data_IF_010442595369
#
_entry.id   IF_010442595369
#
_cell.length_a   1.000
_cell.length_b   1.000
_cell.length_c   1.000
_cell.angle_alpha   90.00
_cell.angle_beta   90.00
_cell.angle_gamma   90.00
#
_symmetry.space_group_name_H-M   'P 1'
#
loop_
_entity.id
_entity.type
_entity.pdbx_description
1 polymer ?
#
# COMPACT_ATOMS: atom_id res chain seq x y z
N UNK A 1 -21.73 -26.67 -0.17
CA UNK A 1 -22.90 -26.40 -0.99
C UNK A 1 -23.82 -27.72 0.11
N UNK A 2 -23.10 -28.98 0.20
CA UNK A 2 -23.85 -30.09 0.57
C UNK A 2 -24.23 -29.87 2.20
N UNK A 3 -23.62 -29.34 3.03
CA UNK A 3 -23.81 -29.27 4.36
C UNK A 3 -25.63 -28.47 4.53
N UNK A 4 -25.67 -27.48 4.27
CA UNK A 4 -26.56 -26.43 4.23
C UNK A 4 -27.89 -26.76 3.64
N UNK A 5 -27.63 -27.30 2.56
CA UNK A 5 -28.86 -28.00 2.31
C UNK A 5 -29.28 -29.46 3.12
N UNK A 6 -28.40 -30.44 3.42
CA UNK A 6 -28.68 -30.87 4.67
C UNK A 6 -29.01 -30.48 5.87
N UNK A 7 -28.84 -29.59 6.59
CA UNK A 7 -29.29 -28.71 7.50
C UNK A 7 -31.01 -28.20 7.08
N UNK A 8 -30.94 -27.60 5.86
CA UNK A 8 -32.10 -27.20 5.70
C UNK A 8 -33.17 -28.34 5.27
N UNK A 9 -32.87 -29.42 4.60
CA UNK A 9 -34.01 -30.33 4.37
C UNK A 9 -34.32 -31.36 5.61
N UNK A 10 -33.33 -31.09 6.69
CA UNK A 10 -33.52 -31.76 7.86
C UNK A 10 -34.73 -31.38 8.53
N UNK A 11 -34.00 -29.79 8.77
CA UNK A 11 -35.27 -29.02 9.07
C UNK A 11 -36.55 -28.90 8.26
N UNK A 12 -36.72 -29.52 6.79
CA UNK A 12 -38.09 -29.73 6.39
C UNK A 12 -38.42 -30.57 6.74
N UNK A 13 -38.19 -32.15 6.94
CA UNK A 13 -38.51 -32.94 7.04
C UNK A 13 -38.94 -33.69 8.03
N UNK A 14 -38.36 -33.69 9.26
CA UNK A 14 -38.66 -34.06 10.63
C UNK A 14 -38.07 -33.67 12.00
N UNK A 15 -37.63 -32.71 11.89
CA UNK A 15 -37.35 -31.54 13.17
C UNK A 15 -38.32 -30.02 12.82
N UNK A 16 -38.52 -29.95 12.06
CA UNK A 16 -39.43 -28.52 12.12
C UNK A 16 -41.21 -29.04 12.68
N UNK A 17 -41.13 -30.17 13.30
CA UNK A 17 -42.57 -30.98 14.01
C UNK A 17 -42.32 -30.61 15.69
N UNK A 18 -40.52 -30.97 15.80
CA UNK A 18 -40.26 -30.18 17.16
C UNK A 18 -39.57 -28.86 17.48
N UNK A 19 -39.95 -28.03 16.68
CA UNK A 19 -39.45 -26.68 17.11
C UNK A 19 -40.64 -25.74 16.97
N UNK A 20 -41.12 -24.99 18.31
CA UNK A 20 -42.07 -24.13 18.10
C UNK A 20 -41.81 -22.62 17.37
N UNK A 21 -40.41 -22.83 16.61
CA UNK A 21 -40.16 -21.62 15.93
C UNK A 21 -39.26 -21.87 15.31
N UNK A 22 -38.68 -21.70 13.84
CA UNK A 22 -36.72 -21.81 13.56
C UNK A 22 -36.53 -20.66 13.33
N UNK A 23 -35.50 -19.92 13.10
CA UNK A 23 -34.74 -19.05 12.88
C UNK A 23 -33.50 -19.17 12.05
N UNK A 24 -33.63 -18.80 10.69
CA UNK A 24 -32.80 -19.06 9.97
C UNK A 24 -31.93 -18.21 9.08
N UNK A 25 -31.10 -18.06 8.46
CA UNK A 25 -30.73 -16.84 7.68
C UNK A 25 -30.58 -17.83 6.09
N UNK A 26 -30.72 -17.74 4.66
CA UNK A 26 -30.35 -17.84 3.81
C UNK A 26 -29.14 -17.44 3.41
N UNK A 27 -28.33 -18.03 2.29
CA UNK A 27 -26.96 -17.39 1.79
C UNK A 27 -26.86 -16.09 1.72
N UNK A 28 -26.48 -15.30 2.63
CA UNK A 28 -26.19 -13.71 2.05
C UNK A 28 -25.49 -13.59 1.10
N UNK A 29 -26.28 -12.81 0.30
CA UNK A 29 -25.65 -12.22 -1.16
C UNK A 29 -24.12 -11.48 -0.71
N UNK A 30 -23.14 -11.37 -1.42
CA UNK A 30 -21.96 -10.29 -1.07
C UNK A 30 -21.97 -9.24 -1.02
N UNK A 31 -23.21 -8.37 -1.27
CA UNK A 31 -23.18 -6.88 -0.64
C UNK A 31 -24.33 -6.68 0.14
N UNK A 32 -24.45 -7.94 1.24
CA UNK A 32 -25.67 -7.78 2.62
C UNK A 32 -24.29 -7.96 3.53
N UNK A 33 -24.29 -7.00 4.08
CA UNK A 33 -23.50 -7.09 5.26
C UNK A 33 -24.01 -8.18 6.85
N UNK A 34 -25.20 -7.45 7.05
CA UNK A 34 -26.32 -7.40 7.81
C UNK A 34 -27.89 -7.57 7.55
N UNK A 35 -28.78 -9.02 8.06
CA UNK A 35 -29.83 -9.69 7.60
C UNK A 35 -30.53 -9.64 8.93
N UNK A 36 -31.66 -9.35 9.20
CA UNK A 36 -33.01 -9.85 10.23
C UNK A 36 -33.31 -11.33 9.82
N UNK A 37 -33.32 -12.52 10.72
CA UNK A 37 -33.06 -13.36 11.16
C UNK A 37 -35.04 -13.85 9.76
N UNK A 38 -34.95 -15.07 9.17
CA UNK A 38 -36.49 -15.17 9.01
C UNK A 38 -36.72 -16.52 9.64
N UNK A 39 -37.89 -16.56 10.31
CA UNK A 39 -38.84 -16.88 11.04
C UNK A 39 -39.93 -18.03 10.13
N UNK A 40 -39.23 -19.24 10.24
CA UNK A 40 -40.35 -20.36 9.88
C UNK A 40 -41.06 -20.82 11.26
N UNK A 41 -42.63 -20.57 11.00
CA UNK A 41 -43.07 -21.32 11.67
C UNK A 41 -43.77 -22.64 11.27
N UNK A 42 -43.96 -23.57 12.37
CA UNK A 42 -44.42 -25.07 11.94
C UNK A 42 -46.15 -24.55 11.39
N UNK A 43 -46.38 -26.13 10.58
CA UNK A 43 -47.99 -25.61 10.14
C UNK A 43 -48.76 -26.06 11.51
N UNK A 44 -48.60 -26.72 12.41
CA UNK A 44 -49.15 -26.86 13.43
C UNK A 44 -48.75 -25.96 14.46
N UNK A 45 -48.09 -25.18 14.41
CA UNK A 45 -47.71 -23.63 15.49
C UNK A 45 -48.85 -23.07 15.87
N UNK A 46 -49.28 -22.65 16.99
CA UNK A 46 -50.31 -22.12 17.94
C UNK A 46 -50.09 -20.50 17.35
N UNK A 47 -48.73 -20.09 16.87
CA UNK A 47 -47.91 -19.41 16.61
C UNK A 47 -48.22 -18.33 15.55
N UNK A 48 -49.09 -18.87 14.73
CA UNK A 48 -49.20 -18.54 13.18
C UNK A 48 -49.06 -16.71 12.84
N UNK A 49 -49.77 -16.19 13.88
CA UNK A 49 -50.22 -14.58 13.88
C UNK A 49 -49.26 -14.03 15.13
N UNK A 50 -48.07 -14.50 15.81
CA UNK A 50 -47.20 -13.77 16.53
C UNK A 50 -46.39 -12.68 15.59
N UNK A 51 -46.07 -12.16 16.64
CA UNK A 51 -45.30 -11.06 16.63
C UNK A 51 -43.81 -11.29 15.82
N UNK A 52 -43.16 -11.19 14.39
CA UNK A 52 -41.67 -11.31 13.97
C UNK A 52 -40.66 -11.04 15.52
N UNK A 53 -41.16 -10.09 16.30
CA UNK A 53 -40.33 -9.96 16.93
C UNK A 53 -40.13 -10.43 18.43
N UNK A 54 -40.19 -11.83 18.50
CA UNK A 54 -40.56 -12.55 19.46
C UNK A 54 -40.25 -13.68 19.41
N UNK A 55 -39.16 -14.15 20.14
CA UNK A 55 -38.81 -15.78 20.30
C UNK A 55 -39.27 -16.39 21.13
N UNK A 56 -40.15 -17.75 20.66
CA UNK A 56 -40.39 -18.45 21.82
C UNK A 56 -39.42 -19.55 22.19
N UNK A 57 -39.52 -19.29 23.80
CA UNK A 57 -38.50 -20.72 24.44
C UNK A 57 -38.97 -22.34 23.46
N UNK A 58 -37.60 -22.41 23.45
CA UNK A 58 -37.76 -23.98 23.10
C UNK A 58 -37.43 -23.56 20.90
N UNK A 59 -37.06 -22.13 20.30
CA UNK A 59 -37.05 -21.88 19.17
C UNK A 59 -35.69 -22.36 18.77
N UNK A 60 -35.55 -22.87 17.63
CA UNK A 60 -34.29 -23.56 16.82
C UNK A 60 -33.66 -22.22 15.91
N UNK A 61 -32.72 -21.83 16.20
CA UNK A 61 -31.49 -20.78 15.48
C UNK A 61 -30.71 -21.52 14.63
N UNK A 62 -30.69 -21.36 13.41
CA UNK A 62 -29.54 -22.02 12.57
C UNK A 62 -28.79 -21.12 12.16
N UNK A 63 -26.98 -21.45 12.54
CA UNK A 63 -25.81 -20.39 12.08
C UNK A 63 -25.31 -21.02 11.15
N UNK A 64 -24.91 -20.61 9.55
CA UNK A 64 -24.52 -20.64 8.44
C UNK A 64 -22.96 -20.82 8.91
N UNK A 65 -22.28 -21.28 7.79
CA UNK A 65 -20.51 -21.12 7.42
C UNK A 65 -20.37 -19.86 7.44
N UNK A 66 -19.78 -18.97 7.96
CA UNK A 66 -19.34 -17.64 7.53
C UNK A 66 -20.65 -16.26 7.67
N UNK A 67 -21.39 -17.07 9.03
CA UNK A 67 -22.41 -16.02 9.30
C UNK A 67 -21.97 -16.20 10.92
N UNK A 68 -22.33 -15.21 11.56
CA UNK A 68 -22.48 -14.71 12.82
C UNK A 68 -24.06 -14.04 13.45
N UNK A 69 -24.40 -14.83 14.21
CA UNK A 69 -25.82 -14.47 14.29
C UNK A 69 -25.63 -14.16 15.75
N UNK A 70 -26.60 -12.66 16.14
CA UNK A 70 -26.66 -12.36 17.42
C UNK A 70 -28.40 -12.62 17.82
N UNK A 71 -28.57 -12.44 19.48
CA UNK A 71 -29.87 -12.24 19.54
C UNK A 71 -29.79 -10.85 20.03
N UNK A 72 -30.80 -10.02 20.01
CA UNK A 72 -31.01 -7.95 20.90
C UNK A 72 -32.58 -9.04 21.50
N UNK A 73 -32.60 -8.29 22.51
CA UNK A 73 -33.61 -8.09 23.36
C UNK A 73 -33.65 -6.65 23.62
N UNK A 74 -34.76 -5.84 23.71
CA UNK A 74 -35.35 -4.45 23.76
C UNK A 74 -34.11 -3.83 22.79
N UNK A 75 -33.90 -4.16 21.95
CA UNK A 75 -32.31 -3.69 22.00
C UNK A 75 -30.91 -3.48 22.77
N UNK A 76 -30.95 -4.76 23.40
CA UNK A 76 -29.66 -5.00 23.95
C UNK A 76 -29.54 -6.63 23.41
N UNK A 77 -28.10 -6.89 22.75
CA UNK A 77 -27.76 -8.09 22.55
C UNK A 77 -27.29 -8.66 23.56
N UNK A 78 -28.06 -9.82 23.84
CA UNK A 78 -28.39 -10.45 24.89
C UNK A 78 -27.31 -12.20 24.60
N UNK A 79 -27.39 -12.73 22.95
CA UNK A 79 -26.68 -13.51 22.70
C UNK A 79 -25.64 -13.37 21.55
N UNK A 80 -24.58 -14.12 21.38
CA UNK A 80 -24.06 -14.29 20.00
C UNK A 80 -23.53 -15.77 20.04
N UNK A 81 -23.52 -16.58 18.99
CA UNK A 81 -23.13 -17.14 18.48
C UNK A 81 -22.44 -16.89 16.38
N UNK A 82 -20.79 -17.44 16.48
CA UNK A 82 -20.35 -17.65 15.17
C UNK A 82 -20.00 -19.07 14.43
N UNK A 83 -20.47 -20.30 15.79
CA UNK A 83 -19.95 -21.44 15.38
C UNK A 83 -21.68 -21.89 14.23
N UNK A 84 -20.78 -22.32 13.36
CA UNK A 84 -21.74 -22.59 12.33
C UNK A 84 -22.79 -24.25 12.96
N UNK A 85 -24.03 -24.51 12.98
CA UNK A 85 -25.01 -25.17 13.91
C UNK A 85 -26.27 -25.12 14.38
N UNK A 86 -27.00 -25.89 14.96
CA UNK A 86 -28.45 -25.37 15.14
C UNK A 86 -28.63 -25.70 16.61
N UNK A 87 -28.92 -24.28 17.26
CA UNK A 87 -28.55 -23.83 18.44
C UNK A 87 -30.59 -23.99 18.87
N UNK A 88 -30.73 -24.47 20.42
CA UNK A 88 -31.70 -23.92 20.76
C UNK A 88 -32.05 -22.60 21.60
N UNK A 89 -32.71 -21.69 21.49
CA UNK A 89 -32.96 -20.69 22.41
C UNK A 89 -33.71 -21.02 23.39
N UNK A 90 -33.29 -20.96 25.24
CA UNK A 90 -33.45 -21.08 26.32
C UNK A 90 -33.36 -19.76 27.00
N UNK A 91 -34.61 -18.93 27.23
CA UNK A 91 -34.83 -18.42 27.88
C UNK A 91 -34.58 -18.16 29.47
N UNK A 92 -34.59 -19.26 29.64
CA UNK A 92 -34.59 -19.60 31.50
C UNK A 92 -32.43 -19.97 31.86
N UNK A 93 -31.73 -19.75 30.63
CA UNK A 93 -30.38 -19.82 30.97
C UNK A 93 -29.77 -18.35 30.80
N UNK A 94 -28.46 -18.44 31.65
CA UNK A 94 -27.99 -17.05 31.46
C UNK A 94 -27.27 -16.87 30.00
N UNK A 95 -27.25 -15.42 29.58
CA UNK A 95 -26.76 -15.34 28.23
C UNK A 95 -25.56 -16.05 28.17
N UNK A 96 -25.91 -16.92 27.13
CA UNK A 96 -24.82 -18.30 26.54
C UNK A 96 -23.47 -17.37 25.30
N UNK A 97 -22.48 -17.05 25.73
CA UNK A 97 -21.96 -16.96 24.71
C UNK A 97 -20.86 -18.28 24.05
N UNK A 98 -21.69 -18.63 22.77
CA UNK A 98 -21.04 -19.48 22.13
C UNK A 98 -20.01 -19.16 20.88
N UNK A 99 -18.64 -19.78 21.51
CA UNK A 99 -17.16 -19.23 21.40
C UNK A 99 -16.69 -19.96 19.87
N UNK A 100 -16.90 -19.46 19.06
CA UNK A 100 -16.28 -19.69 17.72
C UNK A 100 -15.13 -18.89 17.47
N UNK A 101 -14.14 -18.92 16.72
CA UNK A 101 -12.93 -18.38 16.30
C UNK A 101 -13.16 -16.68 16.76
N UNK A 102 -13.98 -15.95 17.49
CA UNK A 102 -13.98 -14.85 17.67
C UNK A 102 -12.96 -14.40 18.68
N UNK A 103 -12.48 -13.20 18.28
CA UNK A 103 -11.09 -12.24 19.12
C UNK A 103 -11.90 -11.94 20.86
N UNK A 104 -11.00 -12.35 21.21
CA UNK A 104 -11.15 -11.80 22.98
C UNK A 104 -11.56 -10.40 22.94
N UNK A 105 -11.42 -9.69 22.10
CA UNK A 105 -11.72 -8.24 22.23
C UNK A 105 -13.45 -7.95 22.10
N UNK A 106 -14.10 -9.04 21.32
CA UNK A 106 -15.59 -8.84 21.58
C UNK A 106 -16.28 -9.41 22.96
N UNK A 107 -15.13 -10.33 23.47
CA UNK A 107 -15.53 -10.75 24.98
C UNK A 107 -15.79 -9.88 25.37
N UNK A 108 -14.95 -8.88 25.18
CA UNK A 108 -14.34 -7.75 26.59
C UNK A 108 -15.75 -6.86 26.29
N UNK A 109 -16.42 -6.52 24.84
CA UNK A 109 -17.69 -5.56 24.43
C UNK A 109 -18.31 -5.96 24.97
N UNK A 110 -18.62 -7.41 24.87
CA UNK A 110 -19.75 -7.74 25.53
C UNK A 110 -19.96 -7.39 26.88
N UNK A 111 -18.93 -8.21 28.14
CA UNK A 111 -18.79 -8.09 29.32
C UNK A 111 -19.24 -6.62 29.52
N UNK A 112 -18.39 -5.60 28.98
CA UNK A 112 -18.55 -4.39 29.66
C UNK A 112 -20.18 -3.77 29.06
N UNK A 113 -20.77 -4.05 28.10
CA UNK A 113 -22.31 -4.04 28.01
C UNK A 113 -22.94 -4.56 28.61
N UNK A 114 -23.14 -5.77 28.89
CA UNK A 114 -23.78 -6.54 30.11
C UNK A 114 -24.06 -5.54 31.72
N UNK A 115 -21.99 -5.18 31.92
CA UNK A 115 -22.42 -4.52 32.88
C UNK A 115 -22.99 -3.53 33.25
N UNK A 116 -23.29 -2.56 32.38
CA UNK A 116 -24.04 -1.23 32.24
C UNK A 116 -25.49 -1.25 32.47
N UNK A 117 -26.26 -2.04 32.31
CA UNK A 117 -27.32 -1.90 33.09
C UNK A 117 -28.22 -3.29 33.61
N UNK A 118 -28.81 -2.62 34.89
CA UNK A 118 -29.76 -3.70 35.41
C UNK A 118 -30.85 -2.93 34.89
N UNK A 119 -31.91 -4.13 34.92
CA UNK A 119 -33.51 -4.10 34.47
C UNK A 119 -34.27 -3.89 35.63
N UNK A 120 -35.18 -3.75 35.96
CA UNK A 120 -36.71 -3.32 36.52
C UNK A 120 -38.20 -3.35 34.90
N UNK A 121 -39.13 -5.00 35.14
CA UNK A 121 -39.89 -4.08 34.62
C UNK A 121 -40.52 -5.74 33.31
N UNK A 122 -41.61 -6.29 33.79
CA UNK A 122 -42.12 -7.06 32.65
C UNK A 122 -42.50 -6.80 31.74
N UNK A 123 -42.25 -6.20 30.34
CA UNK A 123 -42.94 -5.65 29.43
C UNK A 123 -42.52 -6.84 28.33
N UNK A 124 -43.61 -6.70 27.36
CA UNK A 124 -43.81 -7.21 25.77
C UNK A 124 -42.23 -7.46 25.41
N UNK A 125 -41.13 -8.35 25.35
CA UNK A 125 -40.01 -8.67 24.66
C UNK A 125 -40.56 -8.01 23.35
N UNK A 126 -39.26 -7.02 22.53
CA UNK A 126 -38.94 -7.30 21.26
C UNK A 126 -37.50 -8.01 21.15
N UNK A 127 -37.56 -8.73 20.89
CA UNK A 127 -36.58 -10.32 20.89
C UNK A 127 -36.35 -9.78 19.27
N UNK A 128 -35.26 -9.93 18.34
CA UNK A 128 -34.84 -9.95 17.61
C UNK A 128 -33.98 -10.52 16.91
N UNK A 129 -33.26 -11.43 15.98
CA UNK A 129 -32.45 -12.62 15.04
C UNK A 129 -31.73 -11.83 14.33
N UNK A 130 -30.23 -11.27 14.27
CA UNK A 130 -29.59 -10.69 13.18
C UNK A 130 -28.72 -11.98 13.02
N UNK A 131 -28.13 -11.82 11.74
CA UNK A 131 -26.89 -12.33 10.95
C UNK A 131 -25.90 -11.18 9.88
N UNK A 132 -24.55 -11.75 10.48
CA UNK A 132 -23.88 -10.97 9.46
C UNK A 132 -22.88 -11.45 9.03
N UNK A 133 -22.75 -11.13 7.68
CA UNK A 133 -21.61 -12.29 6.83
C UNK A 133 -20.50 -11.40 7.80
N UNK A 134 -19.73 -12.53 8.02
CA UNK A 134 -18.20 -12.43 8.57
C UNK A 134 -17.18 -12.98 7.16
N UNK A 135 -17.63 -13.59 6.13
CA UNK A 135 -16.51 -13.80 4.90
C UNK A 135 -15.99 -12.52 4.26
N UNK A 136 -14.96 -12.25 3.64
CA UNK A 136 -14.09 -11.20 3.19
C UNK A 136 -15.22 -10.54 1.80
N UNK A 137 -15.35 -9.23 2.56
CA UNK A 137 -15.81 -8.59 1.42
C UNK A 137 -15.33 -8.33 0.27
N UNK A 138 -15.23 -8.33 -0.64
CA UNK A 138 -14.20 -8.70 -1.95
C UNK A 138 -14.09 -7.18 -3.28
N UNK A 139 -14.00 -6.87 -3.53
CA UNK A 139 -13.99 -6.64 -5.08
C UNK A 139 -14.16 -4.87 -4.88
N UNK A 140 -13.73 -3.83 -3.64
CA UNK A 140 -13.69 -2.65 -3.00
C UNK A 140 -12.86 -1.67 -3.87
N UNK A 141 -13.48 -1.09 -4.82
CA UNK A 141 -12.70 -0.61 -6.17
C UNK A 141 -12.43 0.92 -5.31
N UNK A 142 -10.84 1.44 -5.42
CA UNK A 142 -10.12 2.63 -5.11
C UNK A 142 -9.38 3.16 -5.87
N UNK A 143 -9.59 4.82 -5.78
CA UNK A 143 -8.54 5.33 -6.85
C UNK A 143 -8.16 6.71 -6.03
N UNK A 144 -6.97 7.35 -6.30
CA UNK A 144 -6.99 8.62 -6.00
C UNK A 144 -6.97 9.54 -6.78
N UNK A 145 -8.10 10.50 -6.94
CA UNK A 145 -8.95 11.38 -7.23
C UNK A 145 -7.84 12.55 -7.37
N UNK A 146 -7.04 12.91 -6.49
CA UNK A 146 -6.00 13.80 -6.40
C UNK A 146 -4.71 12.73 -5.70
N UNK A 147 -3.59 13.14 -6.32
CA UNK A 147 -2.45 13.08 -6.24
C UNK A 147 -1.95 12.57 -4.41
N UNK A 148 -0.84 11.86 -4.41
CA UNK A 148 -0.91 11.81 -2.67
C UNK A 148 0.71 11.46 -2.68
N UNK A 149 1.14 12.96 -1.71
CA UNK A 149 2.99 12.88 -2.28
C UNK A 149 3.36 12.01 -1.67
N UNK A 150 4.30 11.44 -1.98
CA UNK A 150 5.14 10.16 -1.56
C UNK A 150 7.18 10.75 -2.01
N UNK A 151 7.62 10.91 -0.78
CA UNK A 151 8.90 11.19 -0.44
C UNK A 151 10.05 9.73 -1.09
N UNK A 152 10.44 10.76 -2.29
CA UNK A 152 11.15 9.60 -3.00
C UNK A 152 12.39 9.59 -2.44
N UNK A 153 13.28 8.43 -1.51
CA UNK A 153 14.95 8.81 -1.22
C UNK A 153 15.42 7.35 -2.03
N UNK A 154 16.87 8.02 -2.80
CA UNK A 154 17.67 6.99 -3.28
C UNK A 154 18.84 7.33 -2.54
N UNK A 155 19.51 6.58 -1.77
CA UNK A 155 20.88 6.88 -1.37
C UNK A 155 22.12 6.78 -2.03
N UNK A 156 21.76 5.74 -2.94
CA UNK A 156 22.88 5.56 -4.28
C UNK A 156 23.24 6.81 -5.21
N UNK A 157 21.72 7.37 -5.48
CA UNK A 157 21.83 8.68 -6.24
C UNK A 157 22.01 10.05 -5.56
N UNK A 158 21.61 9.99 -4.30
CA UNK A 158 22.00 11.35 -3.01
C UNK A 158 20.32 12.01 -3.88
N UNK A 159 19.34 11.24 -4.14
CA UNK A 159 18.04 11.80 -4.26
C UNK A 159 17.72 12.15 -2.93
N UNK A 160 16.28 12.89 -2.68
CA UNK A 160 15.57 12.97 -1.69
C UNK A 160 14.24 14.17 -2.41
N UNK A 161 13.16 13.61 -2.68
CA UNK A 161 12.46 14.94 -3.39
C UNK A 161 11.04 14.38 -3.21
N UNK A 162 10.13 14.93 -3.11
CA UNK A 162 8.79 14.64 -3.21
C UNK A 162 7.96 14.67 -4.84
N UNK A 163 7.44 13.55 -4.77
CA UNK A 163 6.95 12.97 -5.94
C UNK A 163 5.36 12.99 -5.50
N UNK A 164 4.37 13.37 -6.83
CA UNK A 164 3.31 12.96 -6.61
C UNK A 164 2.59 11.85 -7.19
N UNK A 165 2.00 10.96 -6.51
CA UNK A 165 1.81 9.57 -6.81
C UNK A 165 0.09 9.29 -7.01
N UNK A 166 -0.58 8.63 -7.74
CA UNK A 166 -2.02 8.76 -8.36
C UNK A 166 -1.42 6.74 -8.05
N UNK A 167 -2.73 6.26 -7.57
CA UNK A 167 -2.94 4.69 -7.24
C UNK A 167 -4.46 4.38 -7.64
N UNK A 168 -4.41 3.29 -8.17
CA UNK A 168 -6.24 2.55 -8.23
C UNK A 168 -5.56 1.30 -7.96
N UNK A 169 -6.75 0.77 -7.50
CA UNK A 169 -6.86 -0.67 -7.02
C UNK A 169 -8.21 -1.06 -6.01
N UNK A 170 -7.99 -2.68 -5.69
CA UNK A 170 -8.93 -2.69 -4.59
C UNK A 170 -8.49 -3.21 -3.77
N UNK A 171 -9.14 -3.05 -2.63
CA UNK A 171 -9.13 -3.77 -1.21
C UNK A 171 -10.43 -4.84 -0.97
N UNK A 172 -10.01 -5.27 0.27
CA UNK A 172 -11.12 -6.43 0.76
C UNK A 172 -11.06 -6.06 2.23
N UNK A 173 -12.31 -6.16 3.05
CA UNK A 173 -12.64 -6.53 4.33
C UNK A 173 -13.57 -6.96 4.96
N UNK A 174 -13.10 -7.08 6.09
CA UNK A 174 -13.91 -8.15 7.45
C UNK A 174 -14.95 -7.57 8.10
N UNK A 175 -15.55 -8.03 8.56
CA UNK A 175 -16.62 -8.03 9.96
C UNK A 175 -16.00 -8.99 10.81
N UNK A 176 -14.84 -8.37 12.16
CA UNK A 176 -14.22 -9.11 12.54
C UNK A 176 -14.80 -8.68 13.92
N UNK A 177 -15.74 -7.98 14.25
CA UNK A 177 -16.62 -7.65 15.64
C UNK A 177 -17.66 -7.17 15.21
N UNK A 178 -18.62 -8.28 14.82
CA UNK A 178 -20.12 -7.89 14.63
C UNK A 178 -20.66 -6.99 15.92
N UNK A 179 -20.61 -7.50 17.01
CA UNK A 179 -21.33 -6.28 18.40
C UNK A 179 -20.73 -5.08 17.92
N UNK A 180 -20.02 -4.45 17.88
CA UNK A 180 -19.29 -3.21 17.41
C UNK A 180 -19.73 -2.76 16.22
N UNK A 181 -19.81 -3.52 15.12
CA UNK A 181 -20.74 -3.04 13.75
C UNK A 181 -22.14 -3.09 14.15
N UNK A 182 -22.82 -3.34 14.59
CA UNK A 182 -24.36 -3.30 15.16
C UNK A 182 -24.32 -2.53 16.04
N UNK A 183 -23.35 -1.94 17.33
CA UNK A 183 -23.67 -0.83 17.96
C UNK A 183 -23.24 0.86 17.70
N UNK A 184 -22.51 0.54 16.46
CA UNK A 184 -21.88 1.65 15.85
C UNK A 184 -22.33 1.76 14.05
N UNK A 185 -22.47 1.17 13.82
CA UNK A 185 -22.94 0.92 12.26
C UNK A 185 -24.62 1.00 12.04
N UNK A 186 -24.88 -0.45 12.13
CA UNK A 186 -26.07 -0.74 11.27
C UNK A 186 -27.30 -0.89 12.98
N UNK A 187 -26.79 -1.06 14.09
CA UNK A 187 -28.15 -1.28 14.66
C UNK A 187 -29.85 -1.02 14.39
N UNK A 188 -30.77 -1.85 15.11
CA UNK A 188 -32.18 -1.74 14.46
C UNK A 188 -32.60 -1.46 13.12
N UNK A 189 -31.65 -2.03 12.42
CA UNK A 189 -32.34 -2.25 10.66
C UNK A 189 -33.69 -3.20 10.37
N UNK A 190 -34.58 -2.89 9.74
CA UNK A 190 -35.70 -2.97 9.48
C UNK A 190 -35.87 -4.77 8.74
N UNK A 191 -34.77 -4.77 8.14
CA UNK A 191 -34.77 -5.86 6.94
C UNK A 191 -33.07 -6.21 6.84
N UNK A 192 -32.07 -5.26 6.25
CA UNK A 192 -31.02 -5.50 5.86
C UNK A 192 -30.23 -4.69 5.78
N UNK A 193 -29.01 -4.41 6.13
CA UNK A 193 -28.21 -3.00 5.79
C UNK A 193 -27.23 -3.85 4.86
N UNK A 194 -26.62 -3.16 3.93
CA UNK A 194 -26.17 -3.31 2.47
C UNK A 194 -24.95 -1.97 2.90
N UNK A 195 -23.84 -2.66 2.40
CA UNK A 195 -22.42 -2.20 1.61
C UNK A 195 -22.89 -1.00 0.84
N UNK A 196 -23.62 -0.45 0.52
CA UNK A 196 -23.40 0.63 -0.33
C UNK A 196 -23.97 1.37 0.37
N UNK A 197 -24.79 1.70 1.64
CA UNK A 197 -24.83 2.39 2.87
C UNK A 197 -23.47 2.70 3.13
N UNK A 198 -22.19 1.67 3.23
CA UNK A 198 -21.21 2.08 3.96
C UNK A 198 -19.91 2.47 3.35
N UNK A 199 -20.19 1.58 2.10
CA UNK A 199 -18.64 2.18 1.12
C UNK A 199 -18.22 3.48 0.85
N UNK A 200 -18.98 4.82 0.81
CA UNK A 200 -18.77 5.78 0.00
C UNK A 200 -17.79 6.36 1.42
N UNK A 201 -18.23 5.96 2.88
CA UNK A 201 -17.08 6.29 3.59
C UNK A 201 -16.35 5.25 4.22
N UNK A 202 -15.99 4.32 3.96
CA UNK A 202 -15.02 3.60 4.30
C UNK A 202 -14.02 3.67 3.06
N UNK A 203 -14.20 3.89 1.82
CA UNK A 203 -13.62 4.19 0.58
C UNK A 203 -13.07 6.04 0.62
N UNK A 204 -13.73 6.43 1.15
CA UNK A 204 -12.93 7.92 1.95
C UNK A 204 -12.21 7.82 2.56
N UNK A 205 -12.14 7.12 4.43
CA UNK A 205 -11.62 6.98 4.95
C UNK A 205 -10.29 6.04 4.46
N UNK A 206 -10.14 5.15 3.88
CA UNK A 206 -9.85 4.26 3.10
C UNK A 206 -8.38 5.23 2.20
N UNK A 207 -8.96 5.98 1.25
CA UNK A 207 -7.96 6.73 0.52
C UNK A 207 -7.42 7.99 1.70
N UNK A 208 -7.55 8.57 2.82
CA UNK A 208 -7.26 8.86 3.33
C UNK A 208 -5.96 8.58 4.14
N UNK A 209 -6.17 6.95 4.36
CA UNK A 209 -5.20 6.42 5.01
C UNK A 209 -3.89 6.53 4.35
N UNK A 210 -3.96 6.39 3.06
CA UNK A 210 -2.90 6.30 1.99
C UNK A 210 -1.89 6.96 2.51
N UNK A 211 -2.11 8.36 2.39
CA UNK A 211 -1.33 9.02 2.91
C UNK A 211 -0.20 9.26 4.07
N UNK A 212 -0.52 8.48 5.25
CA UNK A 212 0.24 7.96 6.33
C UNK A 212 1.01 6.99 5.85
N UNK A 213 0.24 5.77 5.32
CA UNK A 213 0.54 4.72 4.92
C UNK A 213 2.07 4.92 4.06
N UNK A 214 1.76 5.57 3.28
CA UNK A 214 3.23 5.87 1.75
C UNK A 214 3.86 6.63 2.59
N UNK A 215 3.58 7.46 3.69
CA UNK A 215 4.73 7.86 4.46
C UNK A 215 5.97 6.95 5.23
N UNK A 216 5.40 6.41 5.84
CA UNK A 216 5.80 5.00 6.54
C UNK A 216 6.72 3.94 5.44
N UNK A 217 6.04 3.98 4.18
CA UNK A 217 6.69 2.88 3.55
C UNK A 217 8.08 4.08 2.45
N UNK A 218 7.79 5.02 2.19
CA UNK A 218 8.83 5.90 2.24
C UNK A 218 10.27 5.99 2.72
N UNK A 219 9.95 5.87 4.15
CA UNK A 219 11.06 5.90 5.11
C UNK A 219 11.35 4.84 5.16
N UNK A 220 10.79 3.66 5.18
CA UNK A 220 11.71 2.24 4.84
C UNK A 220 12.75 2.45 3.40
N UNK A 221 12.60 3.43 2.74
CA UNK A 221 12.96 3.59 1.72
C UNK A 221 12.71 2.86 0.59
N UNK A 222 11.37 2.38 0.73
CA UNK A 222 10.34 2.08 -0.57
C UNK A 222 10.11 2.78 -1.82
N UNK A 223 10.81 2.94 -3.04
CA UNK A 223 10.06 3.63 -4.31
C UNK A 223 8.93 3.18 -4.60
N UNK A 224 7.74 4.08 -5.63
CA UNK A 224 6.64 3.98 -5.63
C UNK A 224 5.97 2.94 -6.55
N UNK A 225 6.95 2.77 -7.37
CA UNK A 225 6.74 1.49 -8.39
C UNK A 225 6.72 0.27 -7.19
N UNK A 226 7.25 0.09 -6.60
CA UNK A 226 7.71 -1.25 -5.71
C UNK A 226 6.18 -1.72 -4.93
N UNK A 227 5.51 -0.69 -4.32
CA UNK A 227 4.33 -0.30 -4.10
C UNK A 227 3.39 -1.69 -4.36
N UNK A 228 3.15 -2.46 -5.81
CA UNK A 228 3.24 -2.86 -6.24
C UNK A 228 3.23 -4.47 -5.68
N UNK A 229 4.46 -4.18 -5.14
CA UNK A 229 4.99 -5.85 -4.64
C UNK A 229 4.99 -6.20 -2.96
N UNK A 230 4.65 -4.95 -2.39
CA UNK A 230 4.29 -5.02 -0.79
C UNK A 230 3.16 -4.99 -0.18
N UNK A 231 2.23 -5.41 -1.11
CA UNK A 231 0.72 -5.13 -0.35
C UNK A 231 0.12 -6.06 0.90
N UNK A 232 1.07 -6.96 1.52
CA UNK A 232 0.66 -7.27 3.03
C UNK A 232 1.37 -6.15 4.13
N UNK A 233 2.45 -5.82 3.70
CA UNK A 233 2.86 -4.35 4.69
C UNK A 233 2.11 -3.35 4.15
N UNK A 234 1.40 -3.24 3.09
CA UNK A 234 0.59 -1.52 2.84
C UNK A 234 -1.03 -2.07 3.96
N UNK A 235 -1.11 -3.31 3.59
CA UNK A 235 -2.40 -3.63 4.28
C UNK A 235 -2.40 -3.83 5.98
N UNK A 236 -1.29 -4.49 6.58
CA UNK A 236 -0.92 -3.99 7.75
C UNK A 236 -0.81 -2.35 8.62
N UNK A 237 -0.34 -1.75 7.65
CA UNK A 237 0.03 0.06 8.01
C UNK A 237 -1.28 0.46 7.73
N UNK A 238 -2.03 -0.02 6.94
CA UNK A 238 -3.66 0.31 6.73
C UNK A 238 -4.63 0.11 7.67
N UNK A 239 -4.24 -1.21 8.39
CA UNK A 239 -5.07 -1.40 9.49
C UNK A 239 -4.39 -1.23 10.71
N UNK A 240 -3.28 -0.23 10.49
CA UNK A 240 -2.53 0.06 11.94
C UNK A 240 -3.59 1.73 11.87
N UNK A 241 -3.15 3.07 10.61
CA UNK A 241 -4.16 3.52 10.43
C UNK A 241 -5.51 3.78 10.96
N UNK A 242 -5.89 3.06 10.36
CA UNK A 242 -7.51 3.12 10.24
C UNK A 242 -8.06 2.32 11.66
N UNK A 243 -6.98 1.35 12.27
CA UNK A 243 -7.57 0.85 13.86
C UNK A 243 -8.65 1.79 14.78
N UNK A 244 -8.84 2.82 14.67
CA UNK A 244 -9.31 3.80 15.36
C UNK A 244 -10.67 3.72 15.22
N UNK A 245 -10.61 4.17 13.78
CA UNK A 245 -12.39 4.26 13.16
C UNK A 245 -12.86 2.42 12.45
N UNK A 246 -11.92 1.87 12.36
CA UNK A 246 -12.49 0.46 11.72
C UNK A 246 -12.42 -0.48 12.79
N UNK A 247 -11.12 -0.86 13.14
CA UNK A 247 -11.50 -1.93 14.00
C UNK A 247 -12.23 -1.81 15.25
N UNK A 248 -11.63 -0.53 16.05
CA UNK A 248 -11.83 -0.06 17.60
C UNK A 248 -13.25 0.37 17.51
N UNK A 249 -13.76 1.08 16.53
CA UNK A 249 -14.95 1.41 16.48
C UNK A 249 -15.99 0.82 15.78
N UNK A 250 -16.00 0.01 14.53
CA UNK A 250 -16.62 -0.42 13.88
C UNK A 250 -16.39 -1.63 13.56
N UNK A 251 -15.70 -2.57 14.38
CA UNK A 251 -15.16 -3.86 14.28
C UNK A 251 -15.30 -4.63 12.74
N UNK A 252 -14.19 -3.44 11.83
CA UNK A 252 -14.22 -4.02 10.60
C UNK A 252 -12.83 -3.91 10.55
N UNK A 253 -11.49 -5.28 9.73
CA UNK A 253 -10.30 -4.74 9.68
C UNK A 253 -10.01 -5.37 8.25
N UNK A 254 -9.39 -4.34 7.49
CA UNK A 254 -9.04 -4.72 5.93
C UNK A 254 -8.03 -5.86 6.10
N UNK A 255 -8.33 -6.81 5.19
CA UNK A 255 -7.64 -8.01 4.91
C UNK A 255 -6.60 -8.16 3.77
N UNK A 256 -6.75 -6.98 2.11
CA UNK A 256 -6.02 -7.34 1.88
C UNK A 256 -6.03 -5.86 1.18
N UNK A 257 -4.97 -5.61 0.21
CA UNK A 257 -4.89 -4.34 -1.15
C UNK A 257 -4.16 -5.03 -2.14
N UNK A 258 -4.63 -4.83 -2.99
CA UNK A 258 -3.82 -4.54 -4.29
C UNK A 258 -4.48 -3.50 -4.99
N UNK A 259 -2.97 -3.13 -4.64
CA UNK A 259 -2.19 -1.79 -6.07
C UNK A 259 -2.56 -2.34 -7.80
N UNK A 260 -3.38 -2.17 -8.21
CA UNK A 260 -3.27 -2.06 -9.56
C UNK A 260 -2.48 -1.38 -10.52
N UNK A 261 -2.52 -0.08 -10.11
CA UNK A 261 -1.49 1.05 -10.83
C UNK A 261 -1.53 1.69 -10.01
N UNK A 262 0.19 1.97 -10.26
CA UNK A 262 0.95 3.24 -9.82
C UNK A 262 1.34 4.31 -11.11
N UNK A 263 0.58 5.67 -10.81
CA UNK A 263 1.07 6.93 -11.93
C UNK A 263 1.75 7.84 -11.05
N UNK A 264 3.13 8.27 -12.19
CA UNK A 264 3.46 9.41 -11.36
C UNK A 264 3.25 10.46 -12.72
N UNK A 265 3.32 11.83 -12.48
CA UNK A 265 2.68 13.00 -13.15
C UNK A 265 4.08 12.85 -14.17
N UNK A 266 3.78 13.42 -15.42
CA UNK A 266 4.91 13.16 -16.55
C UNK A 266 5.91 13.97 -16.18
N UNK A 267 5.49 15.38 -15.45
CA UNK A 267 6.19 16.24 -14.92
C UNK A 267 7.48 15.20 -14.21
N UNK A 268 7.08 14.69 -12.98
CA UNK A 268 7.49 14.07 -11.96
C UNK A 268 9.09 13.27 -12.73
N UNK A 269 8.07 12.50 -13.51
CA UNK A 269 8.65 11.42 -14.31
C UNK A 269 10.06 12.43 -14.80
N UNK A 270 10.04 13.22 -15.39
CA UNK A 270 10.77 14.18 -16.29
C UNK A 270 12.37 14.65 -15.38
N UNK A 271 11.42 15.13 -14.30
CA UNK A 271 12.71 15.49 -13.13
C UNK A 271 13.07 14.45 -12.57
N UNK A 272 12.45 13.39 -12.54
CA UNK A 272 13.41 11.93 -11.71
C UNK A 272 14.38 11.28 -12.78
N UNK A 273 13.92 11.38 -14.15
CA UNK A 273 15.08 11.17 -15.27
C UNK A 273 16.02 12.20 -15.37
N UNK A 274 15.90 13.59 -15.32
CA UNK A 274 16.96 14.36 -15.21
C UNK A 274 17.77 14.63 -14.01
N UNK A 275 17.52 14.50 -12.94
CA UNK A 275 17.65 14.11 -11.68
C UNK A 275 19.05 12.85 -11.71
N UNK A 276 18.31 11.96 -11.89
CA UNK A 276 18.83 10.52 -12.48
C UNK A 276 19.86 10.23 -13.50
N UNK A 277 19.73 11.31 -14.21
CA UNK A 277 21.14 11.26 -14.98
C UNK A 277 21.89 12.39 -14.67
N UNK A 278 22.16 13.61 -13.81
CA UNK A 278 22.73 14.79 -13.30
C UNK A 278 23.48 13.50 -12.47
N UNK A 279 22.53 12.65 -11.19
CA UNK A 279 23.40 11.66 -10.61
C UNK A 279 24.40 10.66 -11.16
N UNK A 280 24.26 10.41 -12.15
CA UNK A 280 25.21 9.47 -12.78
C UNK A 280 26.56 10.09 -13.52
N UNK A 281 26.13 11.60 -14.35
CA UNK A 281 27.25 12.50 -14.51
C UNK A 281 28.57 12.71 -13.59
N UNK A 282 27.85 12.37 -12.05
CA UNK A 282 28.82 12.87 -10.79
C UNK A 282 29.84 11.23 -11.13
N UNK A 283 29.90 10.60 -11.77
CA UNK A 283 31.12 9.33 -12.08
C UNK A 283 31.54 10.01 -13.22
N UNK A 284 32.80 10.23 -13.49
CA UNK A 284 33.54 11.08 -14.22
C UNK A 284 34.19 10.49 -15.45
N UNK A 285 33.80 8.86 -15.37
CA UNK A 285 34.03 8.25 -16.46
C UNK A 285 32.32 8.29 -17.62
N UNK A 286 31.76 8.19 -16.61
CA UNK A 286 30.37 8.46 -17.40
C UNK A 286 29.81 9.81 -18.28
N UNK A 287 30.55 10.83 -17.36
CA UNK A 287 30.54 11.83 -17.61
C UNK A 287 31.21 12.17 -19.34
N UNK A 288 32.54 11.57 -19.23
CA UNK A 288 33.56 11.62 -20.29
C UNK A 288 32.84 11.19 -21.62
N UNK A 289 32.51 9.86 -21.24
CA UNK A 289 31.43 9.12 -22.18
C UNK A 289 30.22 9.78 -22.86
N UNK A 290 29.74 10.26 -22.15
CA UNK A 290 28.36 11.08 -22.43
C UNK A 290 28.73 12.28 -23.09
N UNK A 291 29.99 13.13 -22.53
CA UNK A 291 30.56 14.32 -23.41
C UNK A 291 30.91 13.95 -24.54
N UNK A 292 31.47 12.56 -24.78
CA UNK A 292 31.98 12.17 -26.02
C UNK A 292 31.04 12.24 -26.93
N UNK A 293 29.67 11.28 -26.69
CA UNK A 293 28.38 10.80 -27.35
C UNK A 293 27.56 11.97 -28.00
N UNK A 294 27.44 13.71 -27.40
CA UNK A 294 27.02 14.67 -27.34
C UNK A 294 28.09 15.37 -28.40
N UNK A 295 29.44 14.85 -28.30
CA UNK A 295 30.03 15.90 -29.75
C UNK A 295 30.36 14.86 -30.59
N UNK A 296 29.78 13.72 -30.57
CA UNK A 296 29.79 12.80 -31.49
C UNK A 296 28.74 13.17 -32.51
N UNK A 297 27.57 12.66 -31.99
CA UNK A 297 26.00 13.87 -32.05
C UNK A 297 26.13 15.24 -32.88
N UNK A 298 26.57 15.96 -32.17
CA UNK A 298 26.99 17.58 -32.57
C UNK A 298 27.59 17.29 -34.13
N UNK A 299 28.91 16.71 -34.37
CA UNK A 299 29.00 16.76 -35.27
C UNK A 299 28.24 15.60 -36.35
N UNK A 300 27.73 14.73 -36.49
CA UNK A 300 26.74 14.15 -37.45
C UNK A 300 25.67 14.84 -37.51
N UNK A 301 24.63 15.76 -36.67
CA UNK A 301 24.19 17.29 -37.01
C UNK A 301 24.66 18.12 -37.71
N UNK A 302 26.08 18.48 -37.48
CA UNK A 302 26.52 19.65 -38.23
C UNK A 302 26.74 19.02 -39.63
N UNK A 303 27.63 17.73 -40.19
CA UNK A 303 27.70 17.22 -40.96
C UNK A 303 26.68 16.50 -41.52
N UNK A 304 25.43 16.74 -41.44
CA UNK A 304 24.09 16.41 -41.98
C UNK A 304 23.65 18.23 -42.97
N UNK A 305 23.77 19.20 -42.34
CA UNK A 305 23.45 20.36 -42.62
C UNK A 305 24.48 20.64 -44.07
N UNK A 306 23.43 20.50 -45.48
CA UNK A 306 24.05 21.39 -46.48
C UNK A 306 24.92 22.55 -46.37
N UNK A 307 24.60 23.67 -45.54
CA UNK A 307 25.06 25.26 -45.56
C UNK A 307 26.47 25.02 -44.63
N UNK A 308 26.15 24.53 -43.60
CA UNK A 308 27.47 24.67 -42.18
C UNK A 308 28.62 23.79 -42.25
N UNK A 309 28.56 22.64 -42.83
CA UNK A 309 29.70 22.27 -42.80
C UNK A 309 31.23 22.72 -42.11
N UNK A 310 31.33 23.14 -43.24
CA UNK A 310 32.87 24.20 -43.22
C UNK A 310 33.21 24.83 -42.48
N UNK A 311 32.09 26.17 -41.74
CA UNK A 311 32.30 26.94 -40.73
C UNK A 311 32.16 26.12 -39.58
N UNK A 312 30.76 25.37 -39.58
CA UNK A 312 30.82 24.49 -38.00
C UNK A 312 32.21 23.74 -37.72
N UNK A 313 32.72 22.92 -38.39
CA UNK A 313 33.84 22.15 -38.28
C UNK A 313 35.62 23.44 -37.93
N UNK A 314 35.66 24.63 -38.95
CA UNK A 314 36.53 25.31 -38.04
C UNK A 314 36.04 26.01 -36.74
N UNK A 315 34.68 26.42 -36.29
CA UNK A 315 33.87 27.17 -35.09
C UNK A 315 34.43 25.64 -34.06
N UNK A 316 34.65 24.31 -34.36
CA UNK A 316 34.59 23.56 -32.78
C UNK A 316 36.05 23.37 -33.03
N UNK A 317 36.64 23.22 -34.22
CA UNK A 317 38.30 23.08 -33.82
C UNK A 317 38.80 24.14 -32.67
N UNK A 318 38.33 25.34 -32.73
CA UNK A 318 38.58 26.16 -31.88
C UNK A 318 38.42 26.28 -30.30
N UNK A 319 36.88 25.76 -30.24
CA UNK A 319 36.20 25.81 -29.17
C UNK A 319 36.90 23.84 -28.04
N UNK A 320 37.14 23.03 -29.01
CA UNK A 320 37.54 22.23 -28.72
C UNK A 320 39.19 22.15 -27.94
N UNK A 321 40.09 23.45 -28.33
CA UNK A 321 41.14 23.85 -28.01
C UNK A 321 41.30 25.07 -27.18
N UNK A 322 39.96 25.31 -26.49
CA UNK A 322 39.88 26.64 -25.64
C UNK A 322 39.52 26.13 -24.20
N UNK A 323 38.60 24.86 -24.01
CA UNK A 323 37.83 24.43 -22.98
C UNK A 323 38.96 23.81 -22.28
N UNK A 324 39.29 23.89 -20.95
CA UNK A 324 40.30 23.39 -19.87
C UNK A 324 39.96 21.84 -19.56
N UNK A 325 38.57 21.97 -20.03
CA UNK A 325 37.99 20.40 -19.43
C UNK A 325 37.94 19.02 -20.93
N UNK A 326 38.88 18.32 -20.97
CA UNK A 326 38.57 17.34 -22.08
C UNK A 326 38.60 16.28 -21.67
N UNK A 327 37.71 14.90 -22.36
CA UNK A 327 37.33 14.16 -21.62
C UNK A 327 38.35 13.24 -21.33
N UNK A 328 39.45 13.25 -21.72
CA UNK A 328 40.72 12.21 -21.56
C UNK A 328 41.31 13.15 -20.11
N UNK A 329 40.94 14.11 -19.73
CA UNK A 329 41.22 14.14 -18.24
C UNK A 329 40.18 14.28 -17.17
N UNK A 330 38.96 14.14 -17.59
CA UNK A 330 37.82 13.19 -16.67
C UNK A 330 37.85 11.69 -16.89
N UNK A 331 38.33 11.38 -17.79
CA UNK A 331 38.25 10.11 -17.72
C UNK A 331 39.93 9.60 -16.76
N UNK A 332 40.83 10.46 -16.67
CA UNK A 332 42.11 10.18 -15.75
C UNK A 332 41.46 10.55 -14.81
N UNK A 333 40.60 11.14 -13.97
CA UNK A 333 40.74 10.94 -12.91
C UNK A 333 39.23 10.45 -12.14
N UNK A 334 38.75 9.60 -13.02
CA UNK A 334 37.86 8.54 -13.00
C UNK A 334 38.79 7.37 -12.47
N UNK A 335 39.40 7.03 -13.16
CA UNK A 335 40.33 5.73 -12.82
C UNK A 335 41.40 5.83 -12.18
N UNK A 336 41.74 7.17 -11.70
CA UNK A 336 42.53 7.34 -10.16
C UNK A 336 41.74 7.24 -8.80
N UNK A 337 40.60 6.26 -8.85
CA UNK A 337 39.20 6.52 -7.61
C UNK A 337 39.41 5.29 -7.46
N UNK A 338 40.04 4.25 -8.70
CA UNK A 338 40.43 2.31 -7.65
C UNK A 338 41.07 2.85 -6.75
N UNK A 339 41.50 1.62 -5.23
CA UNK A 339 41.90 1.54 -4.63
C UNK A 339 43.10 1.58 -4.59
N UNK A 340 44.11 2.31 -3.54
CA UNK A 340 45.43 2.43 -3.51
C UNK A 340 45.92 1.05 -3.33
N UNK A 341 46.87 0.40 -4.11
CA UNK A 341 48.00 -0.59 -4.10
C UNK A 341 49.42 -0.14 -3.42
N UNK A 342 49.44 0.02 -2.67
CA UNK A 342 51.17 0.19 -1.88
C UNK A 342 52.10 0.97 -2.23
N UNK A 343 51.73 2.08 -1.30
CA UNK A 343 52.84 3.80 -1.51
C UNK A 343 54.42 3.38 -1.48
N UNK A 344 54.56 2.18 -1.51
CA UNK A 344 56.23 2.10 -1.48
C UNK A 344 56.89 1.82 -2.89
N UNK A 345 56.17 1.38 -4.10
CA UNK A 345 56.74 1.36 -5.73
C UNK A 345 56.52 2.82 -6.31
N UNK A 346 55.76 3.67 -5.62
CA UNK A 346 55.74 4.79 -6.38
C UNK A 346 56.70 5.95 -6.63
N UNK A 347 57.99 5.85 -5.21
CA UNK A 347 58.56 6.77 -4.74
C UNK A 347 59.45 6.00 -5.79
N UNK A 348 60.12 5.11 -6.13
CA UNK A 348 61.04 4.69 -7.09
C UNK A 348 61.20 5.17 -8.54
N UNK A 349 59.93 6.01 -9.22
CA UNK A 349 59.33 5.72 -10.43
C UNK A 349 59.97 7.86 -10.35
N UNK A 350 59.91 8.59 -9.82
CA UNK A 350 59.64 10.05 -9.88
C UNK A 350 61.00 10.61 -9.78
N UNK A 351 62.47 9.51 -9.45
CA UNK A 351 63.44 10.28 -9.59
C UNK A 351 64.09 10.00 -10.89
N UNK A 352 63.28 10.02 -12.14
CA UNK A 352 64.50 9.58 -13.48
C UNK A 352 63.78 10.14 -14.31
N UNK A 353 62.52 11.14 -14.33
CA UNK A 353 62.10 12.37 -14.67
C UNK A 353 62.56 13.66 -15.05
N UNK A 354 64.01 13.74 -14.42
CA UNK A 354 64.35 15.42 -15.12
C UNK A 354 64.92 15.54 -16.21
N UNK A 355 64.24 15.14 -17.28
CA UNK A 355 64.22 15.44 -18.22
C UNK A 355 64.41 16.64 -19.11
N UNK A 356 65.24 17.18 -19.47
CA UNK A 356 65.91 18.51 -20.23
C UNK A 356 64.37 19.26 -21.00
N UNK A 357 64.32 20.25 -20.53
CA UNK A 357 63.47 21.23 -21.50
C UNK A 357 64.05 21.04 -22.61
N UNK A 358 63.07 20.87 -23.87
CA UNK A 358 63.72 20.77 -24.94
C UNK A 358 63.32 21.71 -26.06
N UNK A 359 62.27 22.97 -25.18
CA UNK A 359 62.04 24.10 -26.22
C UNK A 359 62.00 25.37 -24.97
N UNK A 360 62.36 26.57 -25.59
CA UNK A 360 62.28 27.62 -24.76
C UNK A 360 61.01 28.05 -24.43
N UNK A 361 60.77 27.85 -23.04
CA UNK A 361 59.81 28.69 -22.61
C UNK A 361 59.35 29.94 -23.12
N UNK A 362 59.88 30.78 -23.89
CA UNK A 362 59.30 31.86 -24.39
C UNK A 362 59.34 32.16 -25.63
N UNK A 363 60.15 31.58 -26.39
CA UNK A 363 60.24 31.05 -27.68
C UNK A 363 59.56 30.09 -28.57
N UNK A 364 59.56 29.21 -27.95
CA UNK A 364 59.51 27.73 -28.51
C UNK A 364 60.57 27.07 -29.43
N UNK A 365 61.74 27.80 -29.50
CA UNK A 365 62.36 27.10 -29.77
C UNK A 365 63.31 26.29 -29.46
N UNK A 366 63.72 25.31 -30.40
CA UNK A 366 64.16 24.09 -30.06
C UNK A 366 65.46 23.89 -29.23
N UNK A 367 65.83 23.37 -28.22
CA UNK A 367 66.82 23.42 -27.14
C UNK A 367 67.76 22.84 -27.51
N UNK A 368 69.09 22.28 -27.57
CA UNK A 368 70.17 21.39 -27.34
C UNK A 368 71.36 21.23 -26.22
N UNK A 369 70.11 21.70 -25.04
CA UNK A 369 71.26 21.69 -23.89
C UNK A 369 71.88 22.91 -23.61
N UNK A 370 72.05 23.83 -24.40
CA UNK A 370 72.29 25.14 -24.01
C UNK A 370 71.53 25.45 -22.60
N UNK A 371 72.80 26.91 -21.80
CA UNK A 371 72.49 27.46 -20.83
C UNK A 371 71.60 28.75 -21.36
N UNK A 372 71.26 29.45 -22.52
CA UNK A 372 70.58 30.71 -22.85
C UNK A 372 69.66 29.78 -24.13
N UNK A 373 68.61 30.21 -24.46
CA UNK A 373 68.11 29.94 -25.63
C UNK A 373 69.14 31.28 -26.89
N UNK A 374 69.25 30.45 -27.86
CA UNK A 374 70.03 30.97 -28.51
C UNK A 374 69.14 31.68 -30.01
N UNK A 375 68.25 31.62 -30.05
CA UNK A 375 66.96 32.97 -30.69
C UNK A 375 66.59 33.98 -29.62
N UNK A 376 66.63 33.75 -28.23
CA UNK A 376 66.19 35.21 -27.35
C UNK A 376 66.77 35.52 -26.14
N UNK A 377 67.61 34.62 -26.33
CA UNK A 377 68.36 34.73 -25.14
C UNK A 377 68.44 34.82 -23.35
N UNK A 378 67.15 34.64 -23.83
CA UNK A 378 66.45 34.07 -21.76
C UNK A 378 67.44 32.61 -21.59
N UNK A 379 68.11 32.47 -20.44
CA UNK A 379 68.02 31.54 -19.60
C UNK A 379 67.28 30.16 -19.43
N UNK A 380 67.85 28.88 -19.67
CA UNK A 380 67.00 27.82 -19.96
C UNK A 380 66.58 27.15 -18.66
N UNK A 381 66.95 27.34 -17.78
CA UNK A 381 66.55 26.71 -16.29
C UNK A 381 66.87 25.66 -16.30
N UNK A 382 68.65 24.96 -16.02
CA UNK A 382 69.14 23.51 -16.12
C UNK A 382 70.88 24.37 -15.47
#
# INVERSE_FOLDING_TARGET
>A
MGLIRAALSAATGNLADQWKEFFYCDSMDKNVLMTKGIKKTSGFSSNKFGSDNIITNGSGIAVADGQCMIIVDQGKIVELCAEPGEYTFDQSSEPTIFKGDLKESIMASLDNMLKRFSFGGDTAHDQRVYYFNTKEIIDNKFGTPNPVPFRLVDERLGLDIDVAVRCAGVYSYKITDPVLFYMNVCGNVPREYRREELDTQLKAEFISALQPCFGRLSQAGMRPNELVNHVEELAANMNEVLSAKWSELRGIDVINVAISTVTIPEEDQKMIKELQKAAALKDPTLAAATLAAAKAEAMKAAAANENGAAMGFMGMGMAMNSDGTNAQDLYAMGTKAAPQVNAAEAAQTAAQATGAVNFCPNCGQKLDGAKFCPNCGRPTGN
#
